data_IF_066663272928
#
_entry.id   IF_066663272928
#
_cell.length_a   1.000
_cell.length_b   1.000
_cell.length_c   1.000
_cell.angle_alpha   90.00
_cell.angle_beta   90.00
_cell.angle_gamma   90.00
#
_symmetry.space_group_name_H-M   'P 1'
#
loop_
_entity.id
_entity.type
_entity.pdbx_description
1 polymer ?
#
# COMPACT_ATOMS: atom_id res chain seq x y z
N UNK A 1 54.31 1.59 -40.46
CA UNK A 1 53.33 2.83 -39.92
C UNK A 1 54.34 3.33 -38.48
N UNK A 2 54.49 5.02 -38.91
CA UNK A 2 55.47 5.87 -38.62
C UNK A 2 55.03 5.48 -36.68
N UNK A 3 56.28 5.64 -36.16
CA UNK A 3 56.07 5.46 -34.86
C UNK A 3 55.51 6.48 -33.79
N UNK A 4 55.57 7.78 -34.57
CA UNK A 4 54.67 8.89 -34.33
C UNK A 4 52.92 8.83 -34.41
N UNK A 5 52.30 7.82 -35.40
CA UNK A 5 51.10 7.29 -35.37
C UNK A 5 51.00 6.44 -33.71
N UNK A 6 51.40 5.67 -33.27
CA UNK A 6 51.11 4.81 -32.70
C UNK A 6 51.31 5.52 -31.03
N UNK A 7 51.88 6.34 -31.25
CA UNK A 7 51.89 7.27 -29.60
C UNK A 7 50.94 7.63 -29.85
N UNK A 8 50.24 8.52 -30.75
CA UNK A 8 49.17 9.64 -31.46
C UNK A 8 48.04 8.74 -30.57
N UNK A 9 47.86 7.92 -31.56
CA UNK A 9 46.64 6.76 -30.43
C UNK A 9 46.77 6.01 -29.41
N UNK A 10 48.10 6.33 -28.91
CA UNK A 10 48.08 5.84 -27.58
C UNK A 10 47.56 7.16 -26.56
N UNK A 11 48.04 7.58 -26.66
CA UNK A 11 47.59 9.28 -26.25
C UNK A 11 46.25 9.38 -26.23
N UNK A 12 45.36 9.02 -27.67
CA UNK A 12 44.36 9.63 -27.91
C UNK A 12 43.36 8.77 -27.16
N UNK A 13 43.78 7.47 -27.34
CA UNK A 13 43.08 5.98 -25.81
C UNK A 13 43.24 6.66 -24.98
N UNK A 14 44.35 7.03 -24.46
CA UNK A 14 44.21 7.60 -22.55
C UNK A 14 43.48 8.91 -22.64
N UNK A 15 43.46 9.51 -23.29
CA UNK A 15 42.72 10.15 -23.59
C UNK A 15 41.07 10.30 -23.46
N UNK A 16 40.87 9.35 -24.23
CA UNK A 16 39.11 8.69 -23.93
C UNK A 16 39.25 7.95 -22.93
N UNK A 17 40.37 7.19 -22.63
CA UNK A 17 40.11 6.60 -20.61
C UNK A 17 39.87 7.42 -20.06
N UNK A 18 40.51 8.35 -19.77
CA UNK A 18 40.62 9.74 -18.62
C UNK A 18 39.17 10.73 -19.23
N UNK A 19 38.20 10.65 -19.86
CA UNK A 19 37.09 11.68 -20.22
C UNK A 19 36.18 10.62 -19.74
N UNK A 20 36.06 9.41 -20.91
CA UNK A 20 34.77 8.67 -20.78
C UNK A 20 34.47 8.02 -19.88
N UNK A 21 35.61 7.22 -19.14
CA UNK A 21 35.56 6.13 -17.94
C UNK A 21 34.49 7.15 -16.79
N UNK A 22 34.94 8.09 -16.24
CA UNK A 22 34.62 8.72 -14.79
C UNK A 22 33.02 9.21 -15.53
N UNK A 23 32.79 9.70 -16.41
CA UNK A 23 31.36 9.94 -17.16
C UNK A 23 30.34 8.71 -17.01
N UNK A 24 30.97 7.12 -17.83
CA UNK A 24 29.92 6.21 -17.47
C UNK A 24 29.55 6.14 -15.77
N UNK A 25 30.85 5.81 -15.27
CA UNK A 25 30.81 5.83 -13.69
C UNK A 25 29.73 6.40 -13.07
N UNK A 26 30.12 7.94 -13.17
CA UNK A 26 29.07 8.87 -12.63
C UNK A 26 27.48 8.76 -13.05
N UNK A 27 27.11 8.61 -14.50
CA UNK A 27 26.09 7.95 -15.22
C UNK A 27 25.65 6.35 -14.64
N UNK A 28 26.52 5.66 -14.01
CA UNK A 28 25.81 4.38 -13.06
C UNK A 28 25.90 4.84 -11.70
N UNK A 29 26.76 5.99 -11.24
CA UNK A 29 26.40 6.27 -9.97
C UNK A 29 25.14 6.52 -9.13
N UNK A 30 24.71 7.81 -10.73
CA UNK A 30 23.30 8.32 -10.43
C UNK A 30 22.69 7.66 -11.02
N UNK A 31 22.70 6.45 -11.62
CA UNK A 31 21.25 5.47 -12.00
C UNK A 31 21.60 4.14 -10.32
N UNK A 32 22.18 3.76 -9.99
CA UNK A 32 22.29 3.37 -8.78
C UNK A 32 22.29 3.97 -7.73
N UNK A 33 22.41 5.36 -7.40
CA UNK A 33 21.67 6.45 -6.65
C UNK A 33 20.23 6.19 -6.53
N UNK A 34 19.65 6.20 -7.54
CA UNK A 34 17.99 6.43 -7.67
C UNK A 34 17.66 4.69 -7.53
N UNK A 35 18.29 4.12 -8.02
CA UNK A 35 17.75 2.70 -7.22
C UNK A 35 18.16 2.09 -6.01
N UNK A 36 19.35 2.48 -5.54
CA UNK A 36 19.17 2.68 -3.88
C UNK A 36 19.44 3.51 -2.70
N UNK A 37 18.55 4.79 -3.11
CA UNK A 37 17.80 5.45 -2.03
C UNK A 37 16.33 5.50 -2.50
N UNK A 38 15.47 4.46 -3.43
CA UNK A 38 14.39 4.04 -2.55
C UNK A 38 14.22 3.24 -1.57
N UNK A 39 14.59 3.60 -0.30
CA UNK A 39 14.90 3.24 0.90
C UNK A 39 12.82 3.76 1.97
N UNK A 40 12.53 2.75 1.67
CA UNK A 40 11.14 3.60 2.38
C UNK A 40 11.27 4.40 3.79
N UNK A 41 10.74 5.64 3.76
CA UNK A 41 11.33 6.79 5.12
C UNK A 41 11.20 5.74 6.36
N UNK A 42 12.22 5.36 6.90
CA UNK A 42 11.98 4.97 8.12
C UNK A 42 11.81 5.88 9.31
N UNK A 43 11.04 7.35 8.75
CA UNK A 43 11.04 8.12 9.75
C UNK A 43 9.46 8.13 10.15
N UNK A 44 8.65 7.73 9.89
CA UNK A 44 7.19 7.81 10.24
C UNK A 44 6.66 6.37 10.47
N UNK A 45 6.47 5.69 11.29
CA UNK A 45 5.30 4.82 11.68
C UNK A 45 3.95 5.09 11.46
N UNK A 46 3.82 5.56 10.02
CA UNK A 46 2.10 4.99 9.86
C UNK A 46 2.14 3.62 10.20
N UNK A 47 0.54 3.70 10.48
CA UNK A 47 0.03 2.35 10.82
C UNK A 47 0.07 1.20 9.42
N UNK A 48 -0.10 2.21 7.90
CA UNK A 48 0.20 1.37 6.66
C UNK A 48 1.45 0.53 6.84
N UNK A 49 3.06 0.94 6.85
CA UNK A 49 4.06 0.57 7.21
C UNK A 49 4.47 -0.73 8.15
N UNK A 50 4.00 -0.34 9.45
CA UNK A 50 3.93 -1.50 10.23
C UNK A 50 3.30 -2.98 10.14
N UNK A 51 2.37 -2.53 9.56
CA UNK A 51 1.76 -3.72 8.91
C UNK A 51 1.95 -4.61 7.05
N UNK A 52 3.24 -3.43 6.69
CA UNK A 52 3.69 -4.36 5.68
C UNK A 52 4.61 -5.24 6.72
N UNK A 53 5.58 -5.12 7.33
CA UNK A 53 6.47 -6.16 8.16
C UNK A 53 5.71 -7.12 9.15
N UNK A 54 4.52 -7.41 8.86
CA UNK A 54 3.58 -8.48 10.16
C UNK A 54 3.07 -9.40 8.76
N UNK A 55 3.96 -10.33 8.19
CA UNK A 55 3.43 -11.70 7.78
C UNK A 55 2.77 -12.70 8.94
N UNK A 56 1.84 -12.77 8.16
CA UNK A 56 1.19 -13.99 9.07
C UNK A 56 1.67 -15.26 8.62
N UNK A 57 2.55 -15.96 9.48
CA UNK A 57 2.63 -17.31 9.33
C UNK A 57 1.54 -18.01 10.20
N UNK A 58 1.35 -19.68 9.32
CA UNK A 58 0.21 -19.75 10.09
C UNK A 58 0.70 -20.19 11.96
N UNK A 59 1.68 -20.23 11.87
CA UNK A 59 2.41 -20.82 13.05
C UNK A 59 2.00 -19.62 14.71
N UNK A 60 1.72 -18.11 13.81
CA UNK A 60 1.61 -17.24 15.06
C UNK A 60 -0.14 -16.89 15.26
N UNK A 61 -1.24 -18.03 14.45
CA UNK A 61 -2.43 -17.71 14.71
C UNK A 61 -2.79 -18.54 16.37
N UNK A 62 -2.02 -19.41 16.67
CA UNK A 62 -2.16 -20.37 17.73
C UNK A 62 -2.16 -19.12 19.25
N UNK A 63 -1.18 -17.78 19.15
CA UNK A 63 -0.84 -17.33 20.00
C UNK A 63 -2.18 -15.57 20.11
N UNK A 64 -3.31 -15.62 19.16
CA UNK A 64 -4.14 -14.83 18.71
C UNK A 64 -5.17 -14.88 19.82
N UNK A 65 -5.05 -14.45 21.25
CA UNK A 65 -6.14 -14.35 22.37
C UNK A 65 -6.93 -14.11 21.40
N UNK A 66 -7.83 -14.68 22.37
CA UNK A 66 -9.40 -14.59 21.34
C UNK A 66 -10.00 -13.23 21.61
N UNK A 67 -9.96 -12.30 22.06
CA UNK A 67 -9.66 -10.78 21.86
C UNK A 67 -8.94 -10.33 20.67
N UNK A 68 -8.45 -10.69 20.25
CA UNK A 68 -7.32 -10.03 18.64
C UNK A 68 -7.75 -9.10 18.35
N UNK A 69 -7.69 -8.61 17.18
CA UNK A 69 -7.56 -7.66 15.79
C UNK A 69 -7.81 -9.35 14.80
N UNK A 70 -8.89 -8.90 14.00
CA UNK A 70 -8.95 -9.93 13.00
C UNK A 70 -8.54 -9.39 11.37
N UNK A 71 -7.04 -10.14 11.27
CA UNK A 71 -6.67 -10.12 9.74
C UNK A 71 -7.53 -10.19 8.66
N UNK A 72 -7.92 -8.88 7.88
CA UNK A 72 -8.27 -8.99 6.71
C UNK A 72 -7.29 -9.88 5.73
N UNK A 73 -8.34 -10.90 4.52
CA UNK A 73 -7.24 -10.49 3.41
C UNK A 73 -7.08 -9.89 2.76
N UNK A 74 -5.85 -9.88 1.63
CA UNK A 74 -5.51 -8.39 1.13
C UNK A 74 -6.07 -8.76 -0.37
N UNK A 75 -6.94 -7.78 -0.85
CA UNK A 75 -8.06 -8.08 -1.76
C UNK A 75 -7.31 -8.76 -3.47
N UNK A 76 -5.67 -7.93 -3.31
CA UNK A 76 -5.03 -8.42 -4.28
C UNK A 76 -4.32 -9.65 -4.41
N UNK A 77 -4.36 -10.34 -3.51
CA UNK A 77 -3.71 -12.17 -2.88
C UNK A 77 -5.27 -13.04 -2.55
N UNK A 78 -6.21 -11.98 -2.83
CA UNK A 78 -7.11 -13.33 -2.34
C UNK A 78 -7.96 -14.01 -3.23
N UNK A 79 -7.94 -15.29 -3.08
CA UNK A 79 -8.17 -16.11 -3.82
C UNK A 79 -10.27 -15.90 -4.73
N UNK A 80 -10.71 -15.71 -4.02
CA UNK A 80 -12.15 -14.74 -4.39
C UNK A 80 -12.09 -13.28 -4.74
N UNK A 81 -11.65 -13.27 -5.96
CA UNK A 81 -11.73 -12.02 -6.81
C UNK A 81 -13.03 -11.34 -6.63
N UNK A 82 -13.14 -10.05 -7.22
CA UNK A 82 -14.62 -9.03 -7.25
C UNK A 82 -15.09 -9.36 -8.87
N UNK A 83 -16.06 -10.21 -8.57
CA UNK A 83 -16.93 -10.30 -10.17
C UNK A 83 -16.92 -9.16 -11.10
N UNK A 84 -16.29 -9.40 -12.17
CA UNK A 84 -16.30 -7.61 -12.98
C UNK A 84 -17.56 -7.67 -13.26
N UNK A 85 -17.85 -5.88 -13.18
CA UNK A 85 -19.38 -5.77 -13.63
C UNK A 85 -20.80 -5.98 -12.79
N UNK A 86 -20.05 -6.80 -11.63
CA UNK A 86 -21.31 -7.62 -10.56
C UNK A 86 -21.04 -7.16 -9.11
N UNK A 87 -19.95 -5.65 -9.35
CA UNK A 87 -19.61 -5.25 -7.74
C UNK A 87 -19.66 -3.85 -7.29
N UNK A 88 -19.43 -3.61 -6.17
CA UNK A 88 -19.96 -2.03 -5.59
C UNK A 88 -18.85 -2.64 -4.49
N UNK A 89 -18.28 -0.84 -4.64
CA UNK A 89 -16.69 -0.76 -3.15
C UNK A 89 -16.86 0.19 -2.56
N UNK A 90 -17.00 0.03 -1.51
CA UNK A 90 -16.64 0.97 -0.40
C UNK A 90 -15.42 0.44 0.16
N UNK A 91 -14.90 2.31 0.36
CA UNK A 91 -13.60 2.33 0.69
C UNK A 91 -13.84 2.84 2.05
N UNK A 92 -12.95 2.24 3.44
CA UNK A 92 -12.12 2.78 4.88
C UNK A 92 -11.23 2.99 4.82
N UNK A 93 -11.05 4.55 5.33
CA UNK A 93 -9.56 4.72 4.89
C UNK A 93 -8.68 5.12 6.46
N UNK A 94 -9.81 5.21 7.48
CA UNK A 94 -9.37 5.88 8.84
C UNK A 94 -8.73 4.39 9.22
N UNK A 95 -7.61 5.13 9.62
CA UNK A 95 -6.79 4.13 10.60
C UNK A 95 -5.85 4.90 11.53
N UNK A 96 -7.18 4.72 12.54
CA UNK A 96 -5.72 5.65 13.66
C UNK A 96 -4.66 4.84 14.41
N UNK A 97 -3.72 5.45 14.59
CA UNK A 97 -2.18 4.98 15.05
C UNK A 97 -2.00 6.04 16.12
N UNK A 98 -1.71 5.19 17.85
CA UNK A 98 -1.27 6.25 18.75
C UNK A 98 0.50 5.47 18.77
N UNK A 99 1.04 6.08 19.36
CA UNK A 99 1.88 5.64 19.62
C UNK A 99 2.12 4.32 20.93
N UNK A 100 0.81 3.93 21.41
CA UNK A 100 1.29 2.90 22.90
C UNK A 100 -0.40 2.47 22.92
N UNK A 101 -1.00 2.70 21.54
CA UNK A 101 -2.03 1.67 20.97
C UNK A 101 -2.66 1.63 19.44
N UNK A 102 -2.71 0.55 19.05
CA UNK A 102 -3.50 -0.13 17.61
C UNK A 102 -4.84 0.37 17.89
N UNK A 103 -5.29 1.44 17.35
CA UNK A 103 -5.96 1.70 17.40
C UNK A 103 -7.43 1.35 15.77
N UNK A 104 -8.10 0.35 15.63
CA UNK A 104 -8.66 -0.30 15.02
C UNK A 104 -9.66 0.73 14.14
N UNK A 105 -9.57 0.02 12.96
CA UNK A 105 -10.66 0.87 11.84
C UNK A 105 -12.06 0.91 12.45
N UNK A 106 -12.89 1.82 12.45
CA UNK A 106 -14.32 0.91 12.59
C UNK A 106 -15.12 1.60 11.68
N UNK A 107 -16.54 1.24 11.34
CA UNK A 107 -17.59 2.01 10.54
C UNK A 107 -18.24 2.95 11.04
N UNK A 108 -18.33 4.27 10.75
CA UNK A 108 -19.28 4.85 11.43
C UNK A 108 -21.01 4.72 11.16
N UNK A 109 -22.10 4.72 11.63
CA UNK A 109 -23.23 4.69 11.45
C UNK A 109 -23.82 5.16 10.26
N UNK A 110 -23.15 6.28 9.82
CA UNK A 110 -23.16 6.26 8.20
C UNK A 110 -23.16 5.28 6.87
N UNK A 111 -21.39 5.33 7.40
CA UNK A 111 -21.12 4.21 6.38
C UNK A 111 -21.69 3.21 6.45
N UNK A 112 -22.48 2.28 7.56
CA UNK A 112 -22.73 1.29 7.46
C UNK A 112 -24.04 1.26 7.31
N UNK A 113 -24.64 2.54 7.39
CA UNK A 113 -26.62 2.42 6.40
C UNK A 113 -26.32 2.71 5.49
N UNK A 114 -25.18 3.30 4.52
CA UNK A 114 -25.08 3.13 3.33
C UNK A 114 -24.19 2.12 2.45
N UNK A 115 -23.78 0.82 3.27
CA UNK A 115 -23.32 -0.76 3.39
C UNK A 115 -24.72 -1.86 3.45
N UNK A 116 -25.16 -1.06 4.33
CA UNK A 116 -26.22 -2.16 4.53
C UNK A 116 -27.23 -1.63 3.45
N UNK A 117 -27.88 -0.73 3.12
CA UNK A 117 -28.40 0.45 2.30
C UNK A 117 -28.11 -0.56 0.36
N UNK A 118 -27.03 -0.37 0.19
CA UNK A 118 -26.52 -1.35 -1.05
C UNK A 118 -26.50 -2.55 -1.21
N UNK A 119 -26.39 -3.51 -0.04
CA UNK A 119 -26.39 -5.04 0.15
C UNK A 119 -27.77 -5.24 -0.39
N UNK A 120 -29.02 -4.63 0.29
CA UNK A 120 -30.31 -5.04 0.74
C UNK A 120 -30.95 -4.77 -0.81
N UNK A 121 -30.54 -3.46 -1.60
CA UNK A 121 -31.25 -3.04 -2.91
C UNK A 121 -30.51 -4.25 -4.09
N UNK A 122 -29.60 -4.69 -3.65
CA UNK A 122 -28.85 -4.64 -4.61
C UNK A 122 -28.26 -6.38 -4.50
N UNK A 123 -29.19 -7.65 -4.24
CA UNK A 123 -28.69 -8.80 -4.03
C UNK A 123 -28.02 -9.68 -5.13
N UNK A 124 -27.83 -9.29 -6.12
CA UNK A 124 -27.24 -9.68 -7.09
C UNK A 124 -25.73 -9.49 -7.38
N UNK A 125 -25.26 -8.55 -6.51
CA UNK A 125 -24.37 -7.80 -6.42
C UNK A 125 -23.29 -7.88 -5.39
N UNK A 126 -22.05 -8.32 -5.75
CA UNK A 126 -21.36 -8.83 -4.14
C UNK A 126 -20.70 -7.08 -4.08
N UNK A 127 -21.11 -6.85 -2.81
CA UNK A 127 -20.46 -5.30 -2.01
C UNK A 127 -19.21 -5.98 -1.24
N UNK A 128 -17.97 -5.16 -1.82
CA UNK A 128 -16.64 -4.91 -1.05
C UNK A 128 -16.18 -3.87 -0.33
N UNK A 129 -16.39 -4.54 0.98
CA UNK A 129 -15.87 -2.43 2.04
C UNK A 129 -14.41 -3.52 2.44
N UNK A 130 -13.59 -2.19 1.72
CA UNK A 130 -12.35 -2.52 1.35
C UNK A 130 -11.39 -1.58 2.91
N UNK A 131 -10.87 -1.86 3.36
CA UNK A 131 -10.04 -1.52 5.16
C UNK A 131 -8.64 -0.81 4.67
N UNK A 132 -8.08 0.16 4.14
CA UNK A 132 -6.91 0.48 3.94
C UNK A 132 -5.92 0.28 5.20
N UNK A 133 -6.73 -0.31 6.76
CA UNK A 133 -5.87 -0.18 7.88
C UNK A 133 -5.79 -1.57 7.82
N UNK A 134 -4.71 -2.22 8.28
CA UNK A 134 -4.21 -3.72 8.45
C UNK A 134 -5.22 -4.47 9.66
N UNK A 135 -5.93 -3.43 10.38
CA UNK A 135 -6.56 -4.34 11.88
C UNK A 135 -7.83 -3.34 12.18
N UNK A 136 -8.95 -4.40 12.24
CA UNK A 136 -10.14 -4.13 12.08
C UNK A 136 -10.66 -4.80 13.41
N UNK A 137 -11.35 -4.36 14.37
CA UNK A 137 -11.98 -4.57 15.08
C UNK A 137 -13.64 -4.57 14.78
N UNK A 138 -13.89 -5.97 15.18
CA UNK A 138 -15.40 -6.16 15.02
C UNK A 138 -16.33 -6.89 15.85
N UNK A 139 -15.39 -7.33 16.88
CA UNK A 139 -15.77 -7.93 17.92
C UNK A 139 -17.08 -7.24 18.94
N UNK A 140 -18.12 -7.37 19.41
CA UNK A 140 -18.79 -6.52 20.01
C UNK A 140 -19.24 -5.44 19.38
N UNK A 141 -19.11 -4.89 17.51
CA UNK A 141 -20.15 -3.77 17.09
C UNK A 141 -21.27 -4.34 17.12
N UNK A 142 -22.07 -3.56 17.05
CA UNK A 142 -23.40 -3.97 16.72
C UNK A 142 -23.83 -3.83 15.20
N UNK A 143 -23.05 -2.46 14.82
CA UNK A 143 -23.06 -2.06 12.99
C UNK A 143 -22.40 -3.68 12.49
N UNK A 144 -21.72 -4.08 13.08
CA UNK A 144 -20.47 -5.11 12.35
C UNK A 144 -21.53 -6.58 12.63
N UNK A 145 -22.48 -6.72 13.23
CA UNK A 145 -23.53 -7.61 13.49
C UNK A 145 -23.84 -7.82 12.18
N UNK A 146 -24.43 -6.31 12.15
CA UNK A 146 -25.54 -6.28 11.07
C UNK A 146 -25.21 -6.72 9.42
N UNK A 147 -24.01 -6.14 9.63
CA UNK A 147 -22.85 -5.80 8.14
C UNK A 147 -22.76 -7.31 7.79
N UNK A 148 -21.99 -8.19 8.77
CA UNK A 148 -21.69 -9.44 8.29
C UNK A 148 -23.33 -10.35 8.34
N UNK A 149 -24.58 -9.66 8.86
CA UNK A 149 -25.11 -11.02 8.38
C UNK A 149 -26.02 -11.09 6.93
N UNK A 150 -25.26 -9.63 6.12
CA UNK A 150 -25.71 -9.75 4.72
C UNK A 150 -24.84 -10.98 4.23
N UNK A 151 -25.08 -11.81 3.02
CA UNK A 151 -24.47 -13.07 2.36
C UNK A 151 -23.44 -12.25 1.19
N UNK A 152 -24.26 -10.92 0.89
CA UNK A 152 -23.26 -10.59 -0.35
C UNK A 152 -22.35 -9.69 0.15
N UNK A 153 -21.58 -9.64 1.61
CA UNK A 153 -20.84 -8.09 1.99
C UNK A 153 -19.37 -8.95 2.08
N UNK A 154 -18.59 -8.28 1.24
CA UNK A 154 -17.00 -8.94 1.57
C UNK A 154 -15.74 -7.89 2.14
N UNK A 155 -15.73 -8.21 3.48
CA UNK A 155 -14.54 -7.88 4.04
C UNK A 155 -13.58 -8.02 3.61
N UNK A 156 -12.40 -6.30 3.05
CA UNK A 156 -11.43 -7.08 2.78
C UNK A 156 -9.88 -6.09 3.20
N UNK A 157 -9.09 -6.26 3.54
CA UNK A 157 -7.68 -5.33 3.02
C UNK A 157 -7.49 -4.82 1.83
N UNK A 158 -6.98 -3.14 1.76
CA UNK A 158 -6.19 -2.78 0.47
C UNK A 158 -4.96 -2.70 0.93
N UNK A 159 -3.96 -3.18 0.91
CA UNK A 159 -2.16 -3.22 0.70
C UNK A 159 -2.00 -2.06 -0.13
N UNK A 160 -2.21 -0.22 0.49
CA UNK A 160 -2.20 0.77 -0.56
C UNK A 160 -0.53 0.97 -0.72
N UNK A 161 -0.25 -0.23 -0.61
CA UNK A 161 1.43 -0.17 -0.95
C UNK A 161 1.93 -0.82 -2.37
N UNK A 162 1.20 -2.34 -1.94
CA UNK A 162 1.48 -3.06 -2.92
C UNK A 162 0.10 -2.56 -4.54
N UNK A 163 -0.91 -1.57 -4.03
CA UNK A 163 -1.93 -1.53 -4.85
C UNK A 163 -1.50 -0.67 -6.02
N UNK A 164 -0.77 0.39 -5.51
CA UNK A 164 0.21 1.51 -5.97
C UNK A 164 1.63 0.80 -6.70
N UNK A 165 2.08 -0.12 -6.43
CA UNK A 165 3.67 -0.60 -6.96
C UNK A 165 3.58 -1.19 -8.77
N UNK A 166 4.16 -0.61 -9.41
CA UNK A 166 4.51 -0.19 -10.60
C UNK A 166 3.56 0.61 -10.88
N UNK A 167 2.51 1.55 -10.24
CA UNK A 167 2.21 2.32 -10.71
C UNK A 167 2.60 3.57 -11.02
N UNK A 168 1.98 4.70 -11.05
CA UNK A 168 2.83 6.30 -11.17
C UNK A 168 2.01 6.61 -9.65
N UNK A 169 1.35 5.98 -9.10
CA UNK A 169 0.93 6.50 -7.73
C UNK A 169 2.52 5.53 -6.87
N UNK A 170 2.89 4.89 -6.99
CA UNK A 170 3.94 4.25 -6.42
C UNK A 170 4.51 5.32 -6.03
N UNK A 171 4.98 6.66 -6.57
CA UNK A 171 6.27 7.89 -6.09
C UNK A 171 5.04 8.65 -5.22
N UNK A 172 4.02 8.89 -5.37
CA UNK A 172 2.97 9.89 -4.35
C UNK A 172 2.71 9.05 -2.92
N UNK A 173 2.89 7.72 -2.81
CA UNK A 173 3.12 7.08 -1.78
C UNK A 173 4.84 6.86 -0.81
N UNK A 174 5.26 7.58 -1.60
CA UNK A 174 6.37 7.98 -0.68
C UNK A 174 6.27 9.56 0.00
N UNK A 175 5.06 10.40 -0.75
CA UNK A 175 5.36 11.83 -0.48
C UNK A 175 4.43 11.68 0.89
N UNK A 176 5.04 12.36 1.95
CA UNK A 176 4.20 12.41 3.72
C UNK A 176 3.12 13.78 3.32
N UNK A 177 3.10 14.54 1.88
CA UNK A 177 1.80 15.43 1.59
C UNK A 177 0.55 14.30 1.31
N UNK A 178 0.86 13.20 1.20
CA UNK A 178 -0.10 12.17 0.83
C UNK A 178 -0.78 12.26 2.19
N UNK A 179 -0.35 11.99 3.21
CA UNK A 179 -0.77 11.38 4.39
C UNK A 179 -0.72 12.64 5.56
N UNK A 180 -0.10 13.63 5.11
CA UNK A 180 -0.47 14.76 6.07
C UNK A 180 -2.12 16.06 5.60
N UNK A 181 -2.20 15.35 4.09
CA UNK A 181 -3.13 16.26 3.81
C UNK A 181 -4.62 15.89 4.57
N UNK A 182 -4.74 16.75 5.73
CA UNK A 182 -6.16 17.38 6.09
C UNK A 182 -6.84 17.89 4.57
N UNK A 183 -7.77 16.81 4.43
CA UNK A 183 -8.60 17.70 2.97
C UNK A 183 -9.62 18.09 3.32
N UNK A 184 -9.49 19.39 3.48
CA UNK A 184 -10.50 20.13 3.35
C UNK A 184 -11.15 20.36 2.63
N UNK A 185 -12.23 19.39 2.67
CA UNK A 185 -13.24 19.56 1.36
C UNK A 185 -13.64 21.31 1.94
N UNK A 186 -13.79 22.45 1.20
CA UNK A 186 -14.45 23.55 1.46
C UNK A 186 -15.60 23.16 -0.04
N UNK A 187 -16.83 23.09 1.18
CA UNK A 187 -18.08 22.96 0.69
C UNK A 187 -18.60 24.22 -0.26
N UNK A 188 -18.70 24.52 -1.34
CA UNK A 188 -18.71 25.77 -2.14
C UNK A 188 -20.16 25.02 -2.84
#
# INVERSE_FOLDING_TARGET
MSQRQRTFRARLWNFVKLLIVPLFIINICELLSMRLFKLPPSAYPTCYSIAASMELTPENISAIEVNGPIPLEDILLSEEKPNPGKTIFFLETSCPCSENDFNFSTLSSRQACAIESAALHNPNLDIYVLFACPHFRYRFDPIMDVILSYRNIRLRRVNLWRFAEDTPLEDWMWQEELFSARSAISDE
#
